data_IF_486063494933
#
_entry.id   IF_486063494933
#
_cell.length_a   1.000
_cell.length_b   1.000
_cell.length_c   1.000
_cell.angle_alpha   90.00
_cell.angle_beta   90.00
_cell.angle_gamma   90.00
#
_symmetry.space_group_name_H-M   'P 1'
#
loop_
_entity.id
_entity.type
_entity.pdbx_description
1 polymer ?
#
# COMPACT_ATOMS: atom_id res chain seq x y z
N UNK A 1 14.01 4.72 16.78
CA UNK A 1 12.84 4.71 15.69
C UNK A 1 13.10 3.35 14.90
N UNK A 2 13.90 2.71 14.38
CA UNK A 2 13.69 1.63 13.41
C UNK A 2 14.20 0.46 14.27
N UNK A 3 14.40 -0.01 15.45
CA UNK A 3 14.37 -1.03 16.34
C UNK A 3 12.71 -1.09 16.83
N UNK A 4 12.17 0.27 17.02
CA UNK A 4 10.20 -0.13 17.11
C UNK A 4 9.92 -0.81 16.19
N UNK A 5 10.22 -0.14 14.98
CA UNK A 5 9.11 -1.08 13.55
C UNK A 5 10.06 -2.76 13.79
N UNK A 6 11.29 -2.72 13.95
CA UNK A 6 11.52 -3.84 14.19
C UNK A 6 10.88 -4.96 14.54
N UNK A 7 10.83 -4.59 16.18
CA UNK A 7 9.99 -5.10 17.32
C UNK A 7 8.40 -5.70 16.50
N UNK A 8 8.11 -4.62 16.28
CA UNK A 8 6.96 -4.68 15.91
C UNK A 8 6.22 -5.79 15.03
N UNK A 9 7.18 -5.67 13.84
CA UNK A 9 6.82 -6.61 12.87
C UNK A 9 6.85 -8.03 13.38
N UNK A 10 8.11 -8.30 14.23
CA UNK A 10 8.59 -9.22 14.57
C UNK A 10 7.24 -10.01 15.57
N UNK A 11 6.74 -8.93 16.32
CA UNK A 11 5.76 -9.51 17.49
C UNK A 11 4.40 -9.91 16.59
N UNK A 12 4.44 -9.08 15.38
CA UNK A 12 3.36 -9.17 14.59
C UNK A 12 2.82 -10.69 14.09
N UNK A 13 4.08 -11.13 13.80
CA UNK A 13 4.38 -12.42 12.71
C UNK A 13 4.60 -13.50 13.47
N UNK A 14 5.20 -13.19 14.30
CA UNK A 14 5.98 -14.23 15.76
C UNK A 14 5.52 -13.52 17.06
N UNK A 15 4.64 -13.70 17.62
CA UNK A 15 3.90 -13.23 18.52
C UNK A 15 4.70 -14.28 19.74
N UNK A 16 5.45 -14.03 20.82
CA UNK A 16 5.86 -14.85 22.07
C UNK A 16 7.29 -16.07 21.01
N UNK A 17 7.56 -15.94 19.53
CA UNK A 17 8.53 -16.63 18.78
C UNK A 17 7.58 -17.43 18.14
N UNK A 18 6.43 -17.85 18.00
CA UNK A 18 5.00 -18.53 17.48
C UNK A 18 4.93 -17.95 16.63
N UNK A 19 4.95 -18.79 15.25
CA UNK A 19 4.42 -18.12 14.01
C UNK A 19 2.64 -17.70 14.33
N UNK A 20 1.96 -16.41 14.01
CA UNK A 20 0.84 -15.67 14.43
C UNK A 20 -0.22 -16.97 13.72
N UNK A 21 -1.27 -17.25 14.24
CA UNK A 21 -2.56 -17.54 14.15
C UNK A 21 -2.49 -17.49 12.75
N UNK A 22 -3.47 -18.18 11.80
CA UNK A 22 -4.01 -17.71 10.45
C UNK A 22 -5.20 -16.52 11.45
N UNK A 23 -5.29 -15.55 10.76
CA UNK A 23 -5.87 -14.03 11.02
C UNK A 23 -7.30 -14.57 10.33
N UNK A 24 -8.31 -14.83 10.50
CA UNK A 24 -10.01 -15.16 9.83
C UNK A 24 -10.19 -13.92 8.42
N UNK A 25 -9.87 -14.69 6.78
CA UNK A 25 -10.02 -13.83 6.48
C UNK A 25 -11.46 -13.20 6.67
N UNK A 26 -11.22 -12.09 6.05
CA UNK A 26 -12.37 -10.91 6.15
C UNK A 26 -13.55 -11.51 5.23
N UNK A 27 -14.66 -10.96 5.77
CA UNK A 27 -15.55 -11.53 5.26
C UNK A 27 -16.45 -10.11 3.79
N UNK A 28 -16.65 -10.36 3.11
CA UNK A 28 -17.00 -9.24 1.88
C UNK A 28 -18.04 -8.20 2.50
N UNK A 29 -18.45 -8.91 3.48
CA UNK A 29 -19.02 -7.46 4.03
C UNK A 29 -18.52 -6.59 4.64
N UNK A 30 -17.71 -6.85 5.60
CA UNK A 30 -16.10 -6.12 6.80
C UNK A 30 -15.63 -5.66 4.88
N UNK A 31 -15.02 -5.91 4.13
CA UNK A 31 -14.22 -5.06 3.14
C UNK A 31 -14.84 -4.23 2.24
N UNK A 32 -16.55 -4.79 1.88
CA UNK A 32 -16.96 -3.23 1.39
C UNK A 32 -17.06 -2.21 2.30
N UNK A 33 -17.74 -2.39 3.49
CA UNK A 33 -17.87 -1.36 4.73
C UNK A 33 -16.71 -0.50 4.61
N UNK A 34 -15.62 -1.04 4.95
CA UNK A 34 -14.08 -0.96 5.42
C UNK A 34 -13.43 0.40 4.12
N UNK A 35 -13.57 -0.43 2.77
CA UNK A 35 -13.35 0.87 1.66
C UNK A 35 -14.42 1.49 1.56
N UNK A 36 -15.38 1.36 1.82
CA UNK A 36 -16.63 2.94 1.78
C UNK A 36 -16.45 3.89 2.86
N UNK A 37 -15.74 3.76 4.12
CA UNK A 37 -15.19 4.62 5.35
C UNK A 37 -13.96 4.51 4.63
N UNK A 38 -13.00 4.34 4.19
CA UNK A 38 -11.69 4.51 3.45
C UNK A 38 -11.47 5.41 2.80
N UNK A 39 -12.93 5.57 1.26
CA UNK A 39 -12.72 6.46 0.57
C UNK A 39 -13.78 7.41 1.19
N UNK A 40 -14.67 7.65 2.16
CA UNK A 40 -15.12 8.88 3.08
C UNK A 40 -14.06 9.50 3.42
N UNK A 41 -13.29 8.99 4.44
CA UNK A 41 -11.97 9.57 4.57
C UNK A 41 -11.17 10.41 3.91
N UNK A 42 -10.86 9.98 2.74
CA UNK A 42 -10.09 10.54 1.37
C UNK A 42 -10.55 11.83 1.09
N UNK A 43 -12.16 11.38 1.17
CA UNK A 43 -12.84 12.22 0.24
C UNK A 43 -12.83 14.04 1.71
N UNK A 44 -12.76 13.40 2.46
CA UNK A 44 -13.16 14.49 3.78
C UNK A 44 -11.88 15.07 4.18
N UNK A 45 -11.01 14.56 3.76
CA UNK A 45 -9.56 14.98 3.92
C UNK A 45 -8.67 15.98 2.65
N UNK A 46 -9.44 16.34 1.76
CA UNK A 46 -8.83 16.38 0.63
C UNK A 46 -8.22 18.02 0.78
N UNK A 47 -6.74 17.80 0.79
CA UNK A 47 -6.06 18.97 0.60
C UNK A 47 -6.70 20.49 -0.36
N UNK A 48 -6.42 21.70 0.54
CA UNK A 48 -7.24 22.77 0.32
C UNK A 48 -6.35 23.39 -1.12
N UNK A 49 -4.80 22.90 -1.02
CA UNK A 49 -3.71 23.53 -2.32
C UNK A 49 -4.24 22.71 -3.79
N UNK A 50 -4.82 21.52 -3.56
CA UNK A 50 -5.37 20.43 -4.42
C UNK A 50 -6.35 21.07 -4.69
N UNK A 51 -7.54 21.40 -3.96
CA UNK A 51 -9.03 22.27 -4.31
C UNK A 51 -8.52 23.27 -5.40
N UNK A 52 -7.75 24.19 -4.83
CA UNK A 52 -7.38 25.07 -5.76
C UNK A 52 -7.26 25.18 -6.96
N UNK A 53 -5.56 24.19 -7.35
CA UNK A 53 -5.14 24.05 -8.32
C UNK A 53 -6.35 23.78 -9.47
N UNK A 54 -6.78 22.17 -8.89
CA UNK A 54 -7.60 21.75 -9.93
C UNK A 54 -9.03 22.18 -9.99
N UNK A 55 -9.67 22.70 -9.13
CA UNK A 55 -10.87 22.85 -8.47
C UNK A 55 -12.13 21.49 -7.75
N UNK A 56 -12.80 21.95 -6.89
CA UNK A 56 -13.24 21.17 -6.12
C UNK A 56 -14.02 19.55 -6.09
N UNK A 57 -14.40 19.97 -7.91
CA UNK A 57 -14.61 18.95 -8.51
C UNK A 57 -13.87 18.00 -9.13
N UNK A 58 -12.93 18.41 -9.66
CA UNK A 58 -12.34 17.71 -10.37
C UNK A 58 -10.94 16.87 -9.19
N UNK A 59 -10.70 17.75 -8.21
CA UNK A 59 -10.31 17.31 -6.95
C UNK A 59 -11.04 15.75 -6.57
N UNK A 60 -12.47 15.72 -6.10
CA UNK A 60 -12.93 14.49 -5.42
C UNK A 60 -12.79 13.73 -6.87
N UNK A 61 -13.06 14.24 -8.21
CA UNK A 61 -12.94 13.08 -8.73
C UNK A 61 -12.05 12.50 -9.71
N UNK A 62 -11.04 13.08 -8.97
CA UNK A 62 -9.46 12.30 -9.38
C UNK A 62 -9.13 11.69 -8.19
N UNK A 63 -8.99 12.07 -6.71
CA UNK A 63 -8.78 11.49 -6.09
C UNK A 63 -9.76 9.82 -5.43
N UNK A 64 -10.92 9.89 -6.15
CA UNK A 64 -11.78 8.43 -6.35
C UNK A 64 -11.13 7.67 -7.54
N UNK A 65 -10.59 8.55 -8.31
CA UNK A 65 -10.46 7.75 -9.41
C UNK A 65 -8.60 7.12 -9.18
N UNK A 66 -7.67 7.61 -8.25
CA UNK A 66 -6.74 7.29 -7.32
C UNK A 66 -7.42 6.18 -6.46
N UNK A 67 -7.77 6.25 -5.69
CA UNK A 67 -8.43 5.54 -4.75
C UNK A 67 -9.02 3.81 -5.34
N UNK A 68 -9.79 4.08 -6.83
CA UNK A 68 -9.96 3.12 -7.60
C UNK A 68 -8.85 1.84 -7.90
N UNK A 69 -8.08 3.07 -8.31
CA UNK A 69 -6.84 2.39 -8.75
C UNK A 69 -5.91 1.55 -7.90
N UNK A 70 -6.15 1.62 -6.73
CA UNK A 70 -5.36 1.43 -5.51
C UNK A 70 -6.55 -0.07 -4.84
N UNK A 71 -7.40 -0.03 -5.32
CA UNK A 71 -8.08 -1.25 -5.23
C UNK A 71 -8.19 -2.59 -5.91
N UNK A 72 -7.27 -2.43 -6.98
CA UNK A 72 -6.90 -2.83 -8.42
C UNK A 72 -5.50 -3.90 -7.39
N UNK A 73 -5.92 -5.37 -7.07
CA UNK A 73 -5.37 -5.99 -6.15
C UNK A 73 -3.94 -7.10 -7.30
N UNK A 74 -4.49 -6.89 -8.70
CA UNK A 74 -3.50 -7.56 -9.95
C UNK A 74 -2.12 -6.09 -9.88
N UNK A 75 -3.03 -4.84 -9.86
CA UNK A 75 -2.36 -3.55 -10.10
C UNK A 75 -1.22 -3.92 -9.31
N UNK A 76 -1.53 -3.96 -7.70
CA UNK A 76 -0.97 -3.57 -6.80
C UNK A 76 0.24 -4.35 -6.61
N UNK A 77 -0.11 -6.39 -6.76
CA UNK A 77 0.76 -6.74 -7.02
C UNK A 77 2.07 -6.58 -7.79
N UNK A 78 1.38 -6.35 -8.94
CA UNK A 78 3.11 -6.01 -10.06
C UNK A 78 3.52 -4.46 -9.26
N UNK A 79 2.74 -3.33 -8.84
CA UNK A 79 3.73 -2.53 -7.89
C UNK A 79 4.56 -3.07 -7.15
N UNK A 80 3.80 -4.02 -6.47
CA UNK A 80 4.96 -4.81 -5.26
C UNK A 80 6.42 -5.51 -5.67
N UNK A 81 5.99 -5.80 -7.08
CA UNK A 81 7.10 -6.66 -7.55
C UNK A 81 8.08 -5.84 -8.16
N UNK A 82 7.97 -4.88 -9.13
CA UNK A 82 8.61 -3.59 -9.09
C UNK A 82 9.26 -3.09 -7.81
N UNK A 83 8.43 -2.36 -6.93
CA UNK A 83 9.45 -2.11 -5.48
C UNK A 83 10.14 -2.84 -4.82
N UNK A 84 9.91 -4.37 -4.98
CA UNK A 84 10.33 -5.07 -4.22
C UNK A 84 12.75 -5.57 -5.38
N UNK A 85 11.85 -5.38 -6.87
CA UNK A 85 12.97 -5.54 -7.54
C UNK A 85 14.35 -4.26 -7.57
N UNK A 86 13.76 -3.32 -7.26
CA UNK A 86 14.51 -1.56 -6.99
C UNK A 86 15.06 -1.94 -5.59
N UNK A 87 14.50 -2.29 -4.49
CA UNK A 87 15.01 -2.34 -3.24
C UNK A 87 16.20 -3.67 -3.16
N UNK A 88 15.88 -4.71 -3.86
CA UNK A 88 17.05 -5.72 -4.09
C UNK A 88 18.10 -5.38 -4.98
N UNK A 89 17.99 -4.34 -5.90
CA UNK A 89 19.03 -3.66 -6.56
C UNK A 89 19.87 -3.07 -6.08
N UNK A 90 18.96 -2.13 -5.23
CA UNK A 90 19.99 -1.17 -4.21
C UNK A 90 20.92 -2.15 -3.35
N UNK A 91 20.18 -2.77 -2.43
CA UNK A 91 20.72 -3.78 -1.23
C UNK A 91 21.67 -5.04 -1.87
N UNK A 92 21.43 -5.61 -2.71
CA UNK A 92 22.59 -6.16 -3.98
C UNK A 92 22.76 -5.88 -4.87
N UNK A 93 24.05 -4.18 -4.89
CA UNK A 93 24.38 -4.27 -6.26
C UNK A 93 24.93 -5.34 -7.27
N UNK A 94 25.30 -6.63 -6.83
CA UNK A 94 25.72 -8.06 -7.33
C UNK A 94 24.81 -8.14 -8.51
N UNK A 95 23.21 -8.13 -8.12
CA UNK A 95 22.73 -8.35 -8.81
C UNK A 95 22.28 -7.48 -10.19
N UNK A 96 22.81 -6.93 -10.37
CA UNK A 96 22.64 -5.75 -11.38
C UNK A 96 23.06 -6.17 -12.82
N UNK A 97 24.25 -7.15 -12.57
CA UNK A 97 25.18 -7.20 -13.42
C UNK A 97 24.54 -8.40 -14.53
N UNK A 98 23.29 -9.10 -14.18
CA UNK A 98 22.16 -9.75 -15.07
C UNK A 98 21.99 -9.34 -16.11
N UNK A 99 21.40 -8.22 -15.92
CA UNK A 99 20.13 -6.99 -16.56
C UNK A 99 20.46 -6.48 -18.04
N UNK A 100 22.49 -6.47 -18.37
CA UNK A 100 22.99 -5.74 -19.29
C UNK A 100 23.52 -6.86 -20.40
N UNK A 101 23.21 -8.06 -19.71
CA UNK A 101 23.07 -9.18 -21.75
C UNK A 101 22.18 -9.50 -22.20
N UNK A 102 21.14 -8.77 -22.07
CA UNK A 102 19.79 -9.31 -23.27
C UNK A 102 19.09 -8.64 -23.97
#
# INVERSE_FOLDING_TARGET
MIVCYINIFRDTFWPNGKLAPQIKARSDTERRETKERAQQKLLDNIPDALQNLVGQQNARYGIIKIFNALQEANANKHLLYVLMEMILKELCPELNVETDQI
#
